data_IF_352814821623
#
_entry.id   IF_352814821623
#
_cell.length_a   1.000
_cell.length_b   1.000
_cell.length_c   1.000
_cell.angle_alpha   90.00
_cell.angle_beta   90.00
_cell.angle_gamma   90.00
#
_symmetry.space_group_name_H-M   'P 1'
#
loop_
_entity.id
_entity.type
_entity.pdbx_description
1 polymer ?
#
# COMPACT_ATOMS: atom_id res chain seq x y z
N UNK A 1 10.55 65.61 24.23
CA UNK A 1 9.97 64.67 23.77
C UNK A 1 10.87 63.32 23.74
N UNK A 2 10.45 62.70 25.18
CA UNK A 2 11.05 61.22 25.78
C UNK A 2 10.52 60.18 24.18
N UNK A 3 10.70 59.86 23.65
CA UNK A 3 11.05 58.38 22.65
C UNK A 3 10.92 57.10 23.54
N UNK A 4 9.85 56.87 23.72
CA UNK A 4 9.86 55.36 24.66
C UNK A 4 10.20 54.74 23.53
N UNK A 5 10.89 53.25 23.99
CA UNK A 5 11.27 52.53 23.12
C UNK A 5 9.99 51.34 22.71
N UNK A 6 9.98 51.13 21.50
CA UNK A 6 8.85 50.07 20.77
C UNK A 6 9.16 48.54 21.47
N UNK A 7 7.80 48.12 21.87
CA UNK A 7 7.60 46.86 22.62
C UNK A 7 8.36 46.25 21.27
N UNK A 8 9.58 45.30 22.16
CA UNK A 8 9.82 44.52 20.86
C UNK A 8 8.86 43.39 20.72
N UNK A 9 8.22 43.04 19.46
CA UNK A 9 7.29 41.83 19.23
C UNK A 9 7.93 41.01 19.06
N UNK A 10 7.72 39.83 20.24
CA UNK A 10 8.07 38.89 20.41
C UNK A 10 6.85 38.17 19.77
N UNK A 11 7.92 37.07 18.41
CA UNK A 11 7.24 36.72 17.35
C UNK A 11 6.88 35.62 18.07
N UNK A 12 5.29 35.15 17.73
CA UNK A 12 4.16 34.48 18.35
C UNK A 12 5.03 33.29 18.08
N UNK A 13 5.21 32.24 19.47
CA UNK A 13 6.37 31.00 19.58
C UNK A 13 5.30 30.50 17.86
N UNK A 14 5.58 29.23 17.46
CA UNK A 14 5.14 28.46 16.23
C UNK A 14 3.70 28.05 16.85
N UNK A 15 2.78 28.21 16.37
CA UNK A 15 1.29 27.16 16.76
C UNK A 15 1.79 25.97 17.08
N UNK A 16 1.76 25.28 17.86
CA UNK A 16 1.67 23.78 17.96
C UNK A 16 1.28 23.00 17.47
N UNK A 17 2.09 21.97 16.47
CA UNK A 17 1.76 21.26 15.02
C UNK A 17 0.44 20.34 15.74
N UNK A 18 -0.82 20.59 14.74
CA UNK A 18 -1.80 19.49 15.24
C UNK A 18 -1.45 18.61 14.54
N UNK A 19 -1.13 17.30 15.20
CA UNK A 19 -1.08 16.02 15.61
C UNK A 19 -1.74 15.22 16.01
N UNK A 20 -2.15 13.82 15.31
CA UNK A 20 -2.76 12.83 15.74
C UNK A 20 -2.10 12.07 16.12
N UNK A 21 -3.00 11.36 17.27
CA UNK A 21 -1.94 10.16 18.00
C UNK A 21 -2.05 9.16 17.66
N UNK A 22 -0.83 8.29 18.14
CA UNK A 22 -1.08 6.92 17.31
C UNK A 22 -2.38 6.06 17.42
N UNK A 23 -2.88 6.22 18.88
CA UNK A 23 -4.75 5.79 18.22
C UNK A 23 -5.54 6.42 17.47
N UNK A 24 -5.67 7.22 17.39
CA UNK A 24 -6.38 7.85 15.99
C UNK A 24 -5.50 7.35 14.84
N UNK A 25 -4.42 7.05 14.63
CA UNK A 25 -3.85 6.38 13.27
C UNK A 25 -4.57 5.17 13.22
N UNK A 26 -4.77 4.28 14.65
CA UNK A 26 -5.11 2.68 14.44
C UNK A 26 -6.71 3.55 14.48
N UNK A 27 -7.65 3.56 14.80
CA UNK A 27 -8.94 4.28 14.34
C UNK A 27 -8.85 4.28 13.02
N UNK A 28 -8.37 4.96 12.49
CA UNK A 28 -8.69 5.45 10.79
C UNK A 28 -7.92 4.19 9.91
N UNK A 29 -7.19 3.71 10.75
CA UNK A 29 -6.38 2.03 9.90
C UNK A 29 -8.27 1.02 9.94
N UNK A 30 -8.31 1.22 11.14
CA UNK A 30 -9.80 0.34 11.53
C UNK A 30 -10.30 0.23 10.30
N UNK A 31 -11.21 1.82 11.12
CA UNK A 31 -12.23 2.46 9.54
C UNK A 31 -11.92 2.03 8.25
N UNK A 32 -10.87 2.42 7.46
CA UNK A 32 -10.49 2.17 6.40
C UNK A 32 -10.30 0.54 6.07
N UNK A 33 -9.96 -0.52 6.82
CA UNK A 33 -10.01 -1.56 7.15
C UNK A 33 -11.36 -2.07 7.03
N UNK A 34 -12.70 -1.38 7.58
CA UNK A 34 -14.10 -1.57 6.84
C UNK A 34 -14.05 -1.36 5.35
N UNK A 35 -13.98 0.00 5.04
CA UNK A 35 -13.56 0.41 3.95
C UNK A 35 -12.89 -0.84 2.70
N UNK A 36 -12.01 -1.19 3.11
CA UNK A 36 -10.60 -2.36 2.40
C UNK A 36 -12.02 -3.74 2.60
N UNK A 37 -12.32 -4.21 3.09
CA UNK A 37 -13.09 -5.20 3.70
C UNK A 37 -14.16 -5.45 2.68
N UNK A 38 -15.04 -4.69 2.75
CA UNK A 38 -16.08 -3.95 1.63
C UNK A 38 -15.67 -4.33 0.46
N UNK A 39 -14.13 -3.82 0.05
CA UNK A 39 -13.78 -3.16 -1.35
C UNK A 39 -13.41 -4.86 -1.66
N UNK A 40 -12.71 -5.89 -0.60
CA UNK A 40 -12.83 -7.32 -1.52
C UNK A 40 -13.77 -7.81 -1.65
N UNK A 41 -15.12 -7.60 -0.71
CA UNK A 41 -16.34 -8.09 -1.07
C UNK A 41 -17.21 -8.00 -2.05
N UNK A 42 -17.26 -6.80 -2.25
CA UNK A 42 -17.71 -6.31 -3.66
C UNK A 42 -16.87 -6.67 -4.79
N UNK A 43 -15.47 -6.79 -5.03
CA UNK A 43 -14.85 -7.37 -6.10
C UNK A 43 -15.29 -9.03 -5.92
N UNK A 44 -15.13 -9.63 -4.86
CA UNK A 44 -15.92 -10.86 -4.89
C UNK A 44 -17.00 -11.17 -5.68
N UNK A 45 -18.23 -10.70 -5.54
CA UNK A 45 -19.45 -10.73 -5.94
C UNK A 45 -18.89 -9.83 -7.81
N UNK A 46 -18.45 -8.84 -8.07
CA UNK A 46 -18.36 -8.76 -9.55
C UNK A 46 -17.27 -10.11 -9.92
N UNK A 47 -16.42 -10.33 -9.34
CA UNK A 47 -15.92 -11.87 -9.80
C UNK A 47 -16.72 -13.39 -10.03
N UNK A 48 -18.17 -13.00 -9.44
CA UNK A 48 -18.29 -14.47 -9.27
C UNK A 48 -19.90 -14.29 -9.23
N UNK A 49 -20.30 -13.22 -9.61
CA UNK A 49 -21.83 -12.72 -9.64
C UNK A 49 -21.93 -11.49 -11.19
N UNK A 50 -20.81 -11.42 -11.32
CA UNK A 50 -20.56 -10.00 -12.13
C UNK A 50 -21.62 -10.05 -13.15
N UNK A 51 -21.64 -11.44 -14.14
CA UNK A 51 -23.17 -11.07 -15.18
C UNK A 51 -24.84 -11.21 -14.82
N UNK A 52 -25.26 -11.42 -13.55
CA UNK A 52 -25.58 -11.21 -12.67
C UNK A 52 -26.24 -10.14 -11.98
N UNK A 53 -25.34 -8.91 -11.75
CA UNK A 53 -25.66 -7.60 -11.33
C UNK A 53 -26.06 -6.60 -12.28
N UNK A 54 -27.15 -6.69 -11.81
CA UNK A 54 -28.33 -5.38 -13.55
C UNK A 54 -27.97 -4.51 -12.08
N UNK A 55 -27.42 -4.06 -11.09
CA UNK A 55 -27.89 -3.05 -10.51
C UNK A 55 -26.37 -2.44 -9.30
N UNK A 56 -26.54 -1.01 -9.33
CA UNK A 56 -25.52 -0.66 -8.18
C UNK A 56 -26.33 -0.79 -7.11
N UNK A 57 -27.38 -0.87 -6.51
CA UNK A 57 -27.57 -0.88 -5.73
C UNK A 57 -27.70 -2.88 -5.01
N UNK A 58 -26.38 -2.75 -4.57
CA UNK A 58 -26.11 -3.94 -4.27
C UNK A 58 -25.69 -4.43 -2.60
N UNK A 59 -25.70 -5.09 -1.93
CA UNK A 59 -25.28 -5.68 -0.12
C UNK A 59 -24.03 -5.64 -1.09
N UNK A 60 -23.44 -5.64 -1.48
CA UNK A 60 -21.90 -5.88 -1.28
C UNK A 60 -21.73 -4.25 -1.59
N UNK A 61 -21.73 -3.39 -2.18
CA UNK A 61 -21.66 -1.76 -2.28
C UNK A 61 -22.27 -1.28 -1.16
N UNK A 62 -23.24 -1.39 -0.57
CA UNK A 62 -23.62 -0.68 0.41
C UNK A 62 -22.63 -1.53 1.84
N UNK A 63 -21.80 -2.43 1.88
CA UNK A 63 -21.03 -2.37 2.66
C UNK A 63 -19.33 -1.79 2.29
N UNK A 64 -19.25 -1.16 1.43
CA UNK A 64 -18.01 -0.79 0.92
C UNK A 64 -18.43 0.93 0.75
N UNK A 65 -19.32 1.27 0.77
CA UNK A 65 -19.71 2.68 0.76
C UNK A 65 -20.21 2.92 1.93
N UNK A 66 -20.88 1.89 2.95
CA UNK A 66 -20.94 2.49 4.71
C UNK A 66 -18.97 2.23 5.51
N UNK A 67 -18.04 1.82 4.99
CA UNK A 67 -16.91 1.73 5.08
C UNK A 67 -16.38 2.91 4.75
N UNK A 68 -16.65 3.49 3.65
CA UNK A 68 -15.86 4.76 3.26
C UNK A 68 -16.27 5.72 3.99
N UNK A 69 -18.16 6.06 4.45
CA UNK A 69 -19.00 6.87 5.07
C UNK A 69 -18.10 6.90 6.83
N UNK A 70 -17.82 5.90 6.98
CA UNK A 70 -17.44 5.91 8.38
C UNK A 70 -16.29 6.14 8.45
N UNK A 71 -14.93 5.90 7.44
CA UNK A 71 -13.43 6.43 7.51
C UNK A 71 -13.48 7.69 7.13
N UNK A 72 -14.79 8.52 6.33
CA UNK A 72 -14.61 10.05 6.01
C UNK A 72 -15.03 10.42 7.52
N UNK A 73 -16.19 10.31 7.51
CA UNK A 73 -16.59 11.05 8.80
C UNK A 73 -15.69 11.04 9.94
N UNK A 74 -14.88 9.87 10.12
CA UNK A 74 -13.69 10.45 11.19
C UNK A 74 -12.61 11.52 10.34
N UNK A 75 -12.53 11.07 9.60
CA UNK A 75 -11.23 11.99 9.14
C UNK A 75 -11.84 13.64 9.02
N UNK A 76 -13.16 14.39 8.71
CA UNK A 76 -13.97 15.44 8.62
C UNK A 76 -14.28 15.36 10.25
N UNK A 77 -14.39 14.56 11.14
CA UNK A 77 -13.88 15.05 12.71
C UNK A 77 -12.75 15.27 13.21
N UNK A 78 -11.94 14.44 12.68
CA UNK A 78 -10.44 15.03 12.62
C UNK A 78 -10.27 16.66 12.54
N UNK A 79 -10.79 16.65 11.25
CA UNK A 79 -10.52 18.25 10.22
C UNK A 79 -11.60 19.06 11.29
N UNK A 80 -12.63 18.65 11.87
CA UNK A 80 -13.49 19.69 12.65
C UNK A 80 -12.62 20.20 14.15
N UNK A 81 -12.17 19.23 15.20
CA UNK A 81 -11.23 19.12 15.82
C UNK A 81 -10.16 20.82 15.43
N UNK A 82 -9.26 20.13 14.94
CA UNK A 82 -8.40 21.33 14.04
C UNK A 82 -8.94 22.64 13.94
N UNK A 83 -10.25 22.62 12.98
CA UNK A 83 -11.00 23.90 13.06
C UNK A 83 -11.47 24.71 14.25
N UNK A 84 -12.10 24.05 15.13
CA UNK A 84 -11.93 24.56 16.25
C UNK A 84 -10.66 25.04 16.87
N UNK A 85 -9.89 24.69 16.75
CA UNK A 85 -8.84 25.35 17.08
C UNK A 85 -7.79 26.59 16.42
N UNK A 86 -8.67 26.64 15.46
CA UNK A 86 -8.66 28.10 14.41
C UNK A 86 -7.93 27.95 12.81
N UNK A 87 -7.75 26.51 12.63
CA UNK A 87 -7.06 26.09 11.82
C UNK A 87 -7.93 26.09 10.81
N UNK A 88 -7.25 26.37 9.59
CA UNK A 88 -8.50 26.27 8.30
C UNK A 88 -7.48 26.12 6.89
N UNK A 89 -8.38 25.17 6.01
CA UNK A 89 -7.95 24.42 4.82
C UNK A 89 -7.10 23.06 5.24
N UNK A 90 -6.27 23.13 4.52
CA UNK A 90 -5.49 21.41 4.68
C UNK A 90 -5.24 21.14 5.83
N UNK A 91 -4.63 22.94 6.83
CA UNK A 91 -4.32 22.76 7.79
C UNK A 91 -4.94 22.44 8.62
N UNK A 92 -6.60 21.86 8.71
CA UNK A 92 -7.38 22.22 9.39
C UNK A 92 -7.28 20.14 10.01
N UNK A 93 -6.66 19.33 9.15
CA UNK A 93 -6.31 18.28 9.03
C UNK A 93 -5.22 17.94 10.04
N UNK A 94 -4.62 17.10 11.19
CA UNK A 94 -3.52 16.21 11.49
C UNK A 94 -2.71 16.54 10.30
N UNK A 95 -1.38 17.01 10.72
CA UNK A 95 0.05 16.94 10.41
C UNK A 95 0.18 15.43 9.41
N UNK A 96 0.41 15.14 8.17
CA UNK A 96 0.10 14.19 7.54
C UNK A 96 -1.12 13.54 6.84
N UNK A 97 -1.96 13.80 7.32
CA UNK A 97 -3.51 13.90 6.60
C UNK A 97 -4.38 14.89 5.80
N UNK A 98 -3.04 15.89 5.06
CA UNK A 98 -3.26 16.44 4.02
C UNK A 98 -4.48 15.53 3.05
N UNK A 99 -3.13 13.82 2.63
CA UNK A 99 -3.74 12.77 1.73
C UNK A 99 -5.23 12.86 2.19
N UNK A 100 -5.71 12.30 3.25
CA UNK A 100 -7.34 12.23 3.74
C UNK A 100 -8.15 13.31 3.10
N UNK A 101 -7.60 15.05 3.19
CA UNK A 101 -8.45 16.30 2.81
C UNK A 101 -8.73 16.25 1.64
N UNK A 102 -7.62 15.46 0.52
CA UNK A 102 -7.90 15.27 -0.65
C UNK A 102 -8.85 14.02 -1.26
N UNK A 103 -8.34 12.94 -0.54
CA UNK A 103 -8.55 11.06 -0.50
C UNK A 103 -10.09 11.63 -0.74
N UNK A 104 -11.22 11.99 0.37
CA UNK A 104 -11.97 11.65 0.94
C UNK A 104 -13.18 12.35 -0.11
N UNK A 105 -12.98 13.98 -0.64
CA UNK A 105 -13.64 14.17 -1.65
C UNK A 105 -13.79 13.51 -3.13
N UNK A 106 -12.09 12.97 -3.45
CA UNK A 106 -11.79 12.29 -4.69
C UNK A 106 -12.53 11.34 -4.48
N UNK A 107 -12.45 10.51 -3.49
CA UNK A 107 -13.55 9.17 -3.21
C UNK A 107 -14.94 9.15 -3.28
N UNK A 108 -15.52 10.24 -2.79
CA UNK A 108 -16.98 10.79 -2.97
C UNK A 108 -17.27 11.19 -4.19
N UNK A 109 -16.48 11.61 -5.22
CA UNK A 109 -16.53 12.11 -6.56
C UNK A 109 -16.84 10.67 -7.26
N UNK A 110 -15.60 10.00 -7.13
CA UNK A 110 -15.48 8.59 -7.51
C UNK A 110 -16.11 7.81 -7.30
N UNK A 111 -17.19 8.08 -6.15
CA UNK A 111 -18.85 7.31 -6.40
C UNK A 111 -19.50 7.86 -6.57
N UNK A 112 -19.82 8.74 -6.68
CA UNK A 112 -21.20 9.59 -7.97
C UNK A 112 -21.01 9.42 -9.23
N UNK A 113 -19.68 9.16 -9.06
CA UNK A 113 -19.59 8.99 -10.75
C UNK A 113 -19.64 7.30 -11.04
N UNK A 114 -19.49 6.51 -10.25
CA UNK A 114 -19.88 5.40 -10.63
C UNK A 114 -20.69 4.95 -10.47
N UNK A 115 -22.01 5.92 -9.36
CA UNK A 115 -23.16 5.23 -9.65
C UNK A 115 -23.64 5.83 -10.81
N UNK A 116 -23.15 6.61 -11.49
CA UNK A 116 -23.93 7.75 -12.80
C UNK A 116 -23.23 6.76 -14.12
N UNK A 117 -21.98 6.32 -13.92
CA UNK A 117 -21.78 5.26 -14.49
C UNK A 117 -22.29 4.18 -14.49
N UNK A 118 -22.80 2.86 -14.02
CA UNK A 118 -23.86 1.80 -13.77
C UNK A 118 -25.07 2.30 -14.44
N UNK A 119 -25.13 3.47 -14.02
CA UNK A 119 -26.66 3.79 -14.35
C UNK A 119 -26.84 3.83 -16.40
N UNK A 120 -25.51 4.75 -16.50
CA UNK A 120 -25.87 5.30 -18.29
C UNK A 120 -24.98 4.00 -19.11
N UNK A 121 -24.24 3.56 -18.67
CA UNK A 121 -23.42 2.44 -19.59
C UNK A 121 -23.40 1.26 -19.04
N UNK A 122 -24.27 1.10 -17.83
CA UNK A 122 -23.83 -0.31 -17.49
C UNK A 122 -23.10 -1.03 -16.41
N UNK A 123 -23.17 -2.41 -16.31
CA UNK A 123 -21.80 -2.96 -15.12
C UNK A 123 -21.05 -3.17 -15.76
N UNK A 124 -19.55 -3.30 -15.80
CA UNK A 124 -18.44 -3.26 -16.18
C UNK A 124 -18.22 -4.80 -15.97
N UNK A 125 -17.69 -5.84 -16.47
CA UNK A 125 -17.11 -6.90 -16.30
C UNK A 125 -15.85 -7.58 -16.29
N UNK A 126 -15.18 -8.19 -15.68
CA UNK A 126 -13.54 -8.58 -15.56
C UNK A 126 -13.06 -7.24 -15.50
N UNK A 127 -11.61 -7.02 -16.56
CA UNK A 127 -10.35 -5.92 -16.54
C UNK A 127 -11.34 -4.74 -16.23
N UNK A 128 -12.42 -4.43 -17.42
CA UNK A 128 -12.82 -3.29 -17.63
C UNK A 128 -12.96 -2.83 -16.39
N UNK A 129 -13.69 -3.14 -15.60
CA UNK A 129 -14.58 -2.75 -14.25
C UNK A 129 -12.98 -2.06 -13.45
N UNK A 130 -11.63 -2.53 -13.49
CA UNK A 130 -10.74 -2.37 -12.56
C UNK A 130 -10.05 -0.77 -13.41
N UNK A 131 -10.24 -0.42 -14.68
CA UNK A 131 -9.99 0.09 -15.24
C UNK A 131 -10.39 1.59 -15.67
N UNK A 132 -11.97 1.44 -15.04
CA UNK A 132 -12.84 2.47 -15.74
C UNK A 132 -12.80 3.14 -15.17
N UNK A 133 -12.87 4.58 -15.80
CA UNK A 133 -12.68 6.38 -14.85
C UNK A 133 -13.20 6.15 -13.20
N UNK A 134 -14.35 5.90 -13.04
CA UNK A 134 -15.02 6.09 -12.13
C UNK A 134 -13.96 5.12 -10.87
N UNK A 135 -13.51 3.85 -10.96
CA UNK A 135 -12.96 2.93 -10.02
C UNK A 135 -11.11 3.54 -9.92
N UNK A 136 -10.65 4.12 -11.39
CA UNK A 136 -9.39 4.58 -10.96
C UNK A 136 -9.65 6.07 -10.46
N UNK A 137 -10.45 7.05 -10.13
CA UNK A 137 -10.59 8.19 -9.11
C UNK A 137 -10.97 7.31 -7.86
N UNK A 138 -11.45 6.09 -7.65
CA UNK A 138 -11.86 5.79 -6.72
C UNK A 138 -10.38 4.96 -5.74
N UNK A 139 -10.32 4.53 -6.35
CA UNK A 139 -8.43 4.06 -5.77
C UNK A 139 -7.87 5.20 -5.69
N UNK A 140 -7.87 6.30 -6.38
CA UNK A 140 -6.78 6.86 -6.18
C UNK A 140 -7.45 7.83 -4.74
N UNK A 141 -8.51 8.25 -4.63
CA UNK A 141 -8.74 8.66 -3.05
C UNK A 141 -8.80 7.66 -1.93
N UNK A 142 -9.21 6.47 -2.16
CA UNK A 142 -8.70 5.34 -1.24
C UNK A 142 -7.28 5.06 -1.03
N UNK A 143 -6.64 5.50 -1.84
CA UNK A 143 -4.93 5.40 -1.82
C UNK A 143 -4.82 6.40 -0.69
N UNK A 144 -5.10 7.84 -1.15
CA UNK A 144 -4.95 8.92 -0.03
C UNK A 144 -5.14 8.48 1.37
N UNK A 145 -6.22 7.99 1.53
CA UNK A 145 -7.17 7.63 2.86
C UNK A 145 -6.60 6.73 3.51
N UNK A 146 -5.98 5.81 2.89
CA UNK A 146 -5.57 4.80 3.70
C UNK A 146 -3.56 4.45 3.84
N UNK A 147 -3.23 6.15 3.07
CA UNK A 147 -1.98 6.34 2.93
C UNK A 147 -1.57 7.53 4.26
N UNK A 148 -2.90 8.10 5.10
CA UNK A 148 -2.53 8.96 5.91
C UNK A 148 -1.86 8.85 7.13
N UNK A 149 -2.31 7.89 7.49
CA UNK A 149 -1.66 7.55 9.14
C UNK A 149 -0.20 7.33 8.54
N UNK A 150 0.49 6.09 7.74
CA UNK A 150 1.61 6.01 7.33
C UNK A 150 2.28 7.62 6.75
N UNK A 151 1.89 8.62 6.10
CA UNK A 151 2.33 9.92 5.86
C UNK A 151 2.81 10.73 7.73
N UNK A 152 1.63 10.41 8.10
CA UNK A 152 1.68 11.10 9.71
C UNK A 152 2.86 10.40 10.21
N UNK A 153 2.87 9.35 10.47
CA UNK A 153 4.00 8.35 11.24
C UNK A 153 5.04 8.98 10.48
N UNK A 154 5.34 8.81 9.34
CA UNK A 154 6.81 9.08 8.60
C UNK A 154 7.03 11.24 8.80
N UNK A 155 6.28 11.84 8.95
CA UNK A 155 6.91 13.12 9.39
C UNK A 155 6.65 13.26 10.91
N UNK A 156 6.66 11.96 11.39
CA UNK A 156 6.66 11.90 13.37
C UNK A 156 8.60 12.48 13.64
N UNK A 157 8.61 13.64 14.32
CA UNK A 157 10.20 13.52 14.76
C UNK A 157 10.57 12.47 15.46
N UNK A 158 10.47 11.46 15.37
CA UNK A 158 11.04 9.85 15.68
C UNK A 158 12.45 9.33 15.14
N UNK A 159 12.80 9.11 15.98
CA UNK A 159 14.46 7.92 15.63
C UNK A 159 13.77 6.81 14.78
N UNK A 160 14.60 6.03 14.71
CA UNK A 160 14.45 5.01 13.55
C UNK A 160 13.52 3.95 14.60
N UNK A 161 13.64 4.02 15.31
CA UNK A 161 13.93 2.80 16.56
C UNK A 161 12.27 3.94 17.25
N UNK A 162 11.09 4.16 16.75
CA UNK A 162 10.43 4.96 16.89
C UNK A 162 9.19 3.67 17.89
N UNK A 163 8.62 4.17 19.36
CA UNK A 163 7.80 3.49 19.58
C UNK A 163 7.22 2.29 18.88
N UNK A 164 6.71 0.94 19.47
CA UNK A 164 6.23 0.35 18.70
C UNK A 164 4.86 0.17 17.93
N UNK A 165 4.04 0.90 18.76
CA UNK A 165 2.92 0.91 18.41
C UNK A 165 2.62 2.26 17.28
N UNK A 166 3.87 3.25 16.91
CA UNK A 166 3.73 3.99 15.91
C UNK A 166 4.20 3.23 14.32
N UNK A 167 5.25 2.30 15.05
CA UNK A 167 5.93 1.60 13.60
C UNK A 167 4.66 0.54 13.22
N UNK A 168 4.03 -0.19 14.05
CA UNK A 168 2.82 -1.15 13.21
C UNK A 168 1.65 0.05 13.08
N UNK A 169 1.49 1.04 13.04
CA UNK A 169 0.77 1.57 12.56
C UNK A 169 1.01 2.21 11.09
N UNK A 170 2.44 2.56 11.27
CA UNK A 170 2.66 2.45 10.14
C UNK A 170 2.86 1.28 8.72
N UNK A 171 3.09 -0.21 9.49
CA UNK A 171 2.75 -1.03 8.92
C UNK A 171 2.05 -1.38 8.38
N UNK A 172 0.82 -1.29 9.01
CA UNK A 172 -0.97 -1.83 8.85
C UNK A 172 -1.37 -0.51 7.42
N UNK A 173 -1.16 0.48 7.82
CA UNK A 173 -0.99 1.64 6.71
C UNK A 173 -0.50 1.10 5.10
N UNK A 174 0.93 0.83 5.41
CA UNK A 174 1.81 0.64 4.01
C UNK A 174 0.62 -0.85 3.60
N UNK A 175 0.24 -2.20 4.58
CA UNK A 175 -0.43 -3.24 4.39
C UNK A 175 -1.59 -2.69 3.32
N UNK A 176 -2.79 -1.34 3.94
CA UNK A 176 -3.83 -1.45 3.18
C UNK A 176 -3.45 -0.49 1.69
N UNK A 177 -2.46 -0.11 1.34
CA UNK A 177 -2.12 0.27 0.31
C UNK A 177 -1.65 -0.52 -0.43
N UNK A 178 -0.91 -1.88 -0.18
CA UNK A 178 -0.69 -3.09 -0.65
C UNK A 178 -1.72 -3.54 -1.37
N UNK A 179 -2.48 -3.54 -0.19
CA UNK A 179 -3.65 -4.47 -0.27
C UNK A 179 -4.36 -4.13 -1.50
N UNK A 180 -4.56 -2.62 -1.10
CA UNK A 180 -5.43 -2.16 -2.20
C UNK A 180 -4.64 -2.02 -3.88
N UNK A 181 -3.56 -1.68 -3.64
CA UNK A 181 -2.83 -1.84 -4.64
C UNK A 181 -3.08 -3.07 -6.12
N UNK A 182 -3.23 -4.71 -4.68
CA UNK A 182 -3.07 -5.85 -5.39
C UNK A 182 -4.48 -6.34 -5.85
N UNK A 183 -5.72 -5.72 -5.44
CA UNK A 183 -7.13 -5.60 -5.97
C UNK A 183 -7.11 -4.86 -6.65
N UNK A 184 -6.52 -3.79 -7.63
CA UNK A 184 -6.47 -2.97 -8.24
C UNK A 184 -5.64 -3.53 -9.58
N UNK A 185 -4.72 -4.33 -9.19
CA UNK A 185 -4.05 -5.08 -10.45
C UNK A 185 -3.89 -6.28 -10.01
N UNK A 186 -5.28 -7.05 -9.67
CA UNK A 186 -5.55 -8.53 -9.39
C UNK A 186 -4.95 -9.08 -11.32
N UNK A 187 -5.68 -8.82 -12.02
CA UNK A 187 -5.41 -9.59 -13.42
C UNK A 187 -4.29 -9.86 -13.60
N UNK A 188 -3.07 -9.13 -12.80
CA UNK A 188 -1.63 -9.67 -12.80
C UNK A 188 -1.35 -10.23 -11.67
N UNK A 189 -1.48 -10.73 -10.94
CA UNK A 189 -1.43 -11.01 -9.07
C UNK A 189 -0.69 -12.07 -9.22
N UNK A 190 0.50 -12.43 -9.68
CA UNK A 190 1.65 -13.39 -9.76
C UNK A 190 1.10 -14.71 -9.05
N UNK A 191 0.60 -14.32 -7.66
CA UNK A 191 0.47 -15.43 -6.60
C UNK A 191 -1.17 -16.17 -6.62
N UNK A 192 -1.82 -15.52 -7.91
CA UNK A 192 -3.06 -16.40 -7.68
C UNK A 192 -2.91 -17.24 -8.90
N UNK A 193 -2.30 -17.78 -9.41
CA UNK A 193 -1.96 -18.73 -10.68
C UNK A 193 -0.50 -19.33 -11.10
N UNK A 194 -0.82 -20.54 -10.84
CA UNK A 194 0.97 -21.53 -11.12
C UNK A 194 1.13 -21.24 -12.45
N UNK A 195 2.37 -20.78 -12.91
CA UNK A 195 2.77 -20.63 -14.07
C UNK A 195 3.20 -21.86 -14.90
N UNK A 196 2.53 -22.06 -15.97
CA UNK A 196 3.01 -23.17 -17.32
C UNK A 196 4.02 -23.12 -18.07
N UNK A 197 3.94 -21.82 -18.35
CA UNK A 197 4.75 -21.90 -19.28
C UNK A 197 4.66 -22.45 -21.08
N UNK A 198 3.14 -22.50 -21.33
CA UNK A 198 1.97 -22.88 -21.98
C UNK A 198 2.26 -21.73 -23.38
N UNK A 199 3.29 -21.74 -24.55
CA UNK A 199 3.51 -21.04 -25.54
C UNK A 199 4.06 -19.41 -25.38
N UNK A 200 4.04 -19.03 -26.31
CA UNK A 200 4.80 -17.48 -26.05
C UNK A 200 4.30 -16.32 -25.46
N UNK A 201 2.64 -16.09 -25.60
CA UNK A 201 1.48 -14.73 -25.06
C UNK A 201 1.52 -15.50 -23.53
N UNK A 202 0.72 -16.76 -23.31
CA UNK A 202 0.82 -16.93 -21.92
C UNK A 202 1.99 -16.73 -20.97
N UNK A 203 3.33 -17.40 -21.40
CA UNK A 203 4.18 -17.46 -20.81
C UNK A 203 4.91 -16.12 -19.89
N UNK A 204 5.18 -15.01 -21.46
CA UNK A 204 5.14 -13.83 -21.10
C UNK A 204 4.21 -12.93 -20.19
N UNK A 205 2.83 -13.28 -20.14
CA UNK A 205 1.73 -12.76 -19.49
C UNK A 205 2.25 -13.40 -18.04
N UNK A 206 2.60 -14.45 -17.79
CA UNK A 206 3.23 -15.20 -16.32
C UNK A 206 4.07 -14.59 -15.59
N UNK A 207 5.52 -14.02 -16.41
CA UNK A 207 6.52 -13.62 -16.41
C UNK A 207 6.45 -12.59 -15.99
N UNK A 208 5.70 -11.62 -16.56
CA UNK A 208 4.96 -10.32 -16.07
C UNK A 208 4.26 -10.32 -15.30
N UNK A 209 3.92 -10.80 -14.71
CA UNK A 209 2.52 -10.90 -13.68
C UNK A 209 3.62 -11.38 -12.30
N UNK A 210 4.65 -12.24 -12.44
CA UNK A 210 5.51 -12.00 -11.40
C UNK A 210 6.42 -11.29 -11.43
N UNK A 211 7.13 -10.69 -12.03
CA UNK A 211 7.61 -9.42 -11.90
C UNK A 211 6.95 -7.86 -11.56
N UNK A 212 6.04 -7.88 -11.88
CA UNK A 212 5.27 -6.59 -11.26
C UNK A 212 4.74 -6.94 -9.68
N UNK A 213 4.60 -8.53 -9.62
CA UNK A 213 4.00 -8.34 -8.14
C UNK A 213 5.17 -8.93 -7.19
N UNK A 214 6.31 -9.04 -7.48
CA UNK A 214 7.77 -8.74 -7.13
C UNK A 214 7.82 -7.38 -6.64
N UNK A 215 7.96 -6.51 -7.57
CA UNK A 215 8.13 -4.91 -7.13
C UNK A 215 6.84 -4.49 -6.18
N UNK A 216 5.49 -4.78 -6.43
CA UNK A 216 4.16 -4.41 -5.32
C UNK A 216 4.73 -4.86 -4.19
N UNK A 217 5.08 -5.98 -3.73
CA UNK A 217 5.59 -7.06 -2.47
C UNK A 217 6.87 -6.15 -1.90
N UNK A 218 7.93 -5.99 -2.72
CA UNK A 218 9.10 -5.38 -2.03
C UNK A 218 9.13 -4.25 -1.89
N UNK A 219 8.60 -3.00 -2.68
CA UNK A 219 8.39 -1.67 -2.31
C UNK A 219 8.51 -1.38 -1.42
N UNK A 220 6.84 -1.21 -0.56
CA UNK A 220 6.66 -0.89 0.64
C UNK A 220 7.43 -1.52 1.85
N UNK A 221 7.81 -2.62 1.91
CA UNK A 221 9.07 -3.59 2.58
C UNK A 221 10.31 -2.42 2.71
N UNK A 222 11.30 -2.22 1.32
CA UNK A 222 12.01 -1.15 1.38
C UNK A 222 11.78 -0.27 1.74
N UNK A 223 10.95 0.49 1.43
CA UNK A 223 10.64 2.20 1.83
C UNK A 223 10.14 1.96 3.43
N UNK A 224 9.60 1.29 3.84
CA UNK A 224 9.28 1.25 5.40
C UNK A 224 10.70 1.29 6.27
N UNK A 225 11.34 0.13 5.94
CA UNK A 225 13.13 0.01 6.43
C UNK A 225 13.86 1.12 5.78
N UNK A 226 13.41 2.08 5.12
CA UNK A 226 14.15 3.28 5.00
C UNK A 226 14.40 4.22 6.35
N UNK A 227 12.73 4.07 6.42
CA UNK A 227 12.59 5.43 7.94
C UNK A 227 12.40 4.59 9.37
N UNK A 228 12.16 2.98 9.67
CA UNK A 228 11.73 2.91 10.48
C UNK A 228 12.69 1.20 10.85
N UNK A 229 12.74 0.88 12.27
CA UNK A 229 13.31 -0.43 12.28
C UNK A 229 12.33 -1.03 12.78
N UNK A 230 11.91 -2.17 11.23
CA UNK A 230 10.30 -2.91 11.42
C UNK A 230 10.65 -4.14 12.43
N UNK A 231 9.52 -3.78 13.27
CA UNK A 231 9.12 -4.86 13.84
C UNK A 231 9.10 -6.83 13.34
N UNK A 232 9.47 -7.71 14.11
CA UNK A 232 9.95 -8.67 13.44
C UNK A 232 8.50 -9.32 13.35
N UNK A 233 7.63 -10.01 12.09
CA UNK A 233 6.64 -10.13 11.59
C UNK A 233 5.63 -9.09 11.00
N UNK A 234 6.63 -7.55 10.86
CA UNK A 234 6.34 -6.82 9.99
C UNK A 234 5.80 -7.28 8.46
N UNK A 235 6.66 -7.49 7.75
CA UNK A 235 6.46 -8.00 6.69
C UNK A 235 5.34 -9.13 6.31
N UNK A 236 5.57 -10.51 7.67
CA UNK A 236 4.87 -11.43 7.48
C UNK A 236 3.00 -10.82 7.46
N UNK A 237 3.02 -10.24 8.31
CA UNK A 237 1.73 -9.37 8.39
C UNK A 237 1.17 -8.38 7.12
N UNK A 238 2.46 -8.20 6.48
CA UNK A 238 2.09 -7.20 5.11
C UNK A 238 1.28 -8.59 3.82
N UNK A 239 2.62 -9.46 4.25
CA UNK A 239 2.16 -10.28 2.72
C UNK A 239 0.86 -11.17 3.08
N UNK A 240 0.55 -12.29 4.63
CA UNK A 240 -0.50 -12.59 4.59
C UNK A 240 -1.74 -12.08 4.75
N UNK A 241 -1.94 -10.28 5.24
CA UNK A 241 -3.05 -10.30 4.73
C UNK A 241 -3.65 -9.78 3.82
N UNK A 242 -2.49 -9.11 2.71
CA UNK A 242 -2.45 -8.94 1.89
C UNK A 242 -3.34 -10.01 0.48
N UNK A 243 -2.42 -11.36 0.63
CA UNK A 243 -2.62 -12.56 -0.22
C UNK A 243 -3.83 -13.08 0.26
N UNK A 244 -4.34 -12.93 1.96
CA UNK A 244 -5.57 -13.29 2.53
C UNK A 244 -6.98 -12.74 1.78
N UNK A 245 -6.77 -11.35 1.72
CA UNK A 245 -8.05 -10.36 0.98
C UNK A 245 -8.06 -10.86 -0.77
N UNK A 246 -6.86 -11.00 -1.42
CA UNK A 246 -6.99 -11.83 -2.72
C UNK A 246 -7.18 -13.41 -2.87
N UNK A 247 -7.21 -14.06 -1.94
CA UNK A 247 -7.44 -15.27 -2.49
C UNK A 247 -8.60 -15.49 -1.82
N UNK A 248 -9.49 -14.61 -0.73
CA UNK A 248 -10.43 -15.27 -0.85
C UNK A 248 -11.84 -14.15 -1.70
N UNK A 249 -11.05 -13.61 -1.72
CA UNK A 249 -11.77 -12.31 -3.69
C UNK A 249 -11.87 -13.48 -4.65
N UNK A 250 -10.75 -14.14 -5.15
CA UNK A 250 -10.60 -14.70 -6.13
C UNK A 250 -10.89 -16.69 -5.91
N UNK A 251 -10.38 -17.17 -5.06
CA UNK A 251 -10.43 -18.01 -4.95
C UNK A 251 -10.53 -18.57 -3.57
N UNK A 252 -11.90 -18.62 -3.16
CA UNK A 252 -12.44 -18.48 -2.20
C UNK A 252 -12.52 -19.92 -1.49
N UNK A 253 -11.84 -20.70 -0.07
CA UNK A 253 -11.27 -22.08 0.26
C UNK A 253 -9.93 -22.23 -0.59
N UNK A 254 -9.20 -21.74 -1.21
CA UNK A 254 -7.71 -21.93 -1.33
C UNK A 254 -6.41 -21.09 -0.38
N UNK A 255 -6.52 -21.99 0.79
CA UNK A 255 -5.28 -21.99 1.36
C UNK A 255 -3.92 -22.05 1.36
N UNK A 256 -3.52 -22.34 0.14
CA UNK A 256 -1.99 -22.37 -0.14
C UNK A 256 -2.03 -21.08 -0.43
N UNK A 257 -2.22 -20.11 -1.40
CA UNK A 257 -1.97 -18.74 -1.33
C UNK A 257 -1.40 -18.11 0.02
N UNK A 258 -2.15 -17.91 0.84
CA UNK A 258 -2.34 -17.44 2.33
C UNK A 258 -0.95 -17.80 3.29
N UNK A 259 -0.88 -19.26 2.89
CA UNK A 259 0.51 -20.40 3.84
C UNK A 259 1.63 -19.96 3.23
N UNK A 260 1.56 -20.31 1.67
CA UNK A 260 2.81 -19.64 1.08
C UNK A 260 3.42 -17.96 1.53
N UNK A 261 2.52 -17.32 1.34
CA UNK A 261 2.50 -15.81 1.97
C UNK A 261 3.26 -15.86 3.54
N UNK A 262 2.33 -16.55 4.21
CA UNK A 262 2.84 -16.31 5.29
C UNK A 262 4.60 -16.91 5.77
N UNK A 263 4.37 -18.71 5.12
CA UNK A 263 5.92 -18.55 5.20
C UNK A 263 7.25 -18.20 4.76
N UNK A 264 6.51 -17.20 3.20
CA UNK A 264 7.68 -16.15 2.75
C UNK A 264 7.84 -15.09 3.09
N UNK A 265 6.74 -14.48 3.70
CA UNK A 265 6.86 -13.62 4.89
C UNK A 265 7.48 -13.38 6.19
N UNK A 266 8.01 -15.03 6.96
CA UNK A 266 7.91 -15.41 7.90
C UNK A 266 9.77 -15.46 7.53
N UNK A 267 10.03 -15.58 6.09
CA UNK A 267 11.51 -15.64 6.11
C UNK A 267 12.16 -14.47 5.58
N UNK A 268 11.11 -13.48 4.73
CA UNK A 268 11.55 -12.36 5.16
C UNK A 268 11.76 -11.44 6.22
N UNK A 269 10.97 -11.94 6.94
CA UNK A 269 11.21 -11.37 8.46
C UNK A 269 12.50 -11.78 9.34
N UNK A 270 12.63 -12.97 8.92
CA UNK A 270 14.36 -13.93 9.72
C UNK A 270 15.30 -12.92 8.60
N UNK A 271 15.40 -12.79 7.60
CA UNK A 271 16.48 -11.96 6.77
C UNK A 271 16.34 -11.07 6.99
N UNK A 272 15.49 -10.16 7.08
CA UNK A 272 15.56 -8.52 8.03
C UNK A 272 16.45 -8.65 9.19
N UNK A 273 16.05 -9.58 10.31
CA UNK A 273 16.00 -9.56 11.49
C UNK A 273 18.22 -10.00 11.58
N UNK A 274 18.49 -10.89 10.61
CA UNK A 274 19.76 -11.25 10.51
C UNK A 274 20.49 -10.40 9.94
N UNK A 275 19.70 -9.75 8.48
CA UNK A 275 21.14 -8.57 7.78
C UNK A 275 20.80 -7.06 8.57
N UNK A 276 20.22 -6.89 9.50
CA UNK A 276 19.70 -5.64 10.01
C UNK A 276 19.84 -4.85 8.63
N UNK A 277 18.81 -4.45 7.89
CA UNK A 277 19.08 -2.94 6.40
C UNK A 277 18.96 -2.26 7.20
N UNK A 278 19.77 -1.33 7.23
CA UNK A 278 19.41 -0.09 7.00
C UNK A 278 20.15 1.26 6.28
N UNK A 279 19.87 2.71 6.12
CA UNK A 279 20.62 3.73 4.79
C UNK A 279 22.07 3.82 5.52
N UNK A 280 22.08 3.34 6.88
CA UNK A 280 23.64 3.32 7.37
C UNK A 280 24.40 2.19 7.16
N UNK A 281 23.75 0.97 6.90
CA UNK A 281 24.10 -0.01 6.40
C UNK A 281 24.10 -1.02 4.75
N UNK A 282 24.51 0.20 3.84
CA UNK A 282 24.29 0.09 2.31
C UNK A 282 24.22 -1.33 1.51
N UNK A 283 25.12 -1.77 1.94
CA UNK A 283 25.45 -3.05 1.32
C UNK A 283 24.56 -4.27 2.14
N UNK A 284 24.30 -4.15 3.80
CA UNK A 284 23.29 -5.05 3.89
C UNK A 284 21.72 -4.71 3.32
N UNK A 285 21.24 -2.96 3.41
CA UNK A 285 20.17 -2.61 2.39
C UNK A 285 19.79 -3.37 1.04
N UNK A 286 21.24 -3.16 0.28
CA UNK A 286 21.15 -3.99 -1.21
C UNK A 286 20.93 -5.40 -1.22
N UNK A 287 22.31 -6.05 -0.38
CA UNK A 287 21.61 -7.77 0.06
C UNK A 287 20.28 -8.07 0.01
N UNK A 288 19.65 -6.93 1.07
CA UNK A 288 18.38 -7.84 1.92
C UNK A 288 17.47 -6.96 0.68
N UNK A 289 17.40 -6.37 -0.36
CA UNK A 289 16.83 -6.33 -1.71
C UNK A 289 16.65 -6.95 -2.75
N UNK A 290 17.91 -7.02 -2.56
CA UNK A 290 17.67 -8.27 -3.80
C UNK A 290 17.44 -10.05 -3.29
N UNK A 291 17.88 -10.44 -2.03
CA UNK A 291 16.81 -11.55 -1.36
C UNK A 291 15.36 -11.37 -1.35
N UNK A 292 15.11 -10.50 -0.79
CA UNK A 292 13.42 -9.97 -0.09
C UNK A 292 12.81 -10.85 -1.50
N UNK A 293 12.99 -10.62 -2.36
CA UNK A 293 11.86 -10.99 -3.54
C UNK A 293 12.04 -12.06 -4.11
N UNK A 294 13.22 -12.85 -3.98
CA UNK A 294 13.94 -13.95 -4.06
C UNK A 294 13.52 -15.20 -3.16
N UNK A 295 12.78 -14.75 -1.45
CA UNK A 295 12.86 -15.37 -0.60
C UNK A 295 10.97 -15.63 -1.05
N UNK A 296 10.70 -15.01 -1.58
CA UNK A 296 8.81 -15.34 -2.23
C UNK A 296 9.02 -16.55 -3.62
N UNK A 297 9.86 -15.86 -4.73
CA UNK A 297 9.99 -16.34 -5.96
C UNK A 297 10.78 -17.56 -6.09
N UNK A 298 11.83 -17.83 -5.35
CA UNK A 298 12.54 -19.10 -5.44
C UNK A 298 12.01 -20.58 -4.78
N UNK A 299 11.17 -20.38 -3.45
CA UNK A 299 10.10 -21.25 -3.23
C UNK A 299 8.95 -21.08 -3.78
N UNK A 300 8.00 -20.27 -4.50
CA UNK A 300 7.04 -20.30 -4.60
C UNK A 300 7.26 -21.45 -6.34
N UNK A 301 8.32 -20.80 -7.11
CA UNK A 301 8.29 -21.02 -8.41
C UNK A 301 8.82 -23.01 -8.43
N UNK A 302 10.27 -22.79 -7.66
CA UNK A 302 10.73 -23.97 -7.49
C UNK A 302 10.01 -25.09 -7.07
N UNK A 303 9.24 -25.20 -5.76
CA UNK A 303 8.67 -26.21 -5.46
C UNK A 303 7.05 -26.42 -6.57
N UNK A 304 6.90 -25.39 -7.06
CA UNK A 304 5.70 -25.63 -8.30
C UNK A 304 6.05 -26.23 -9.06
N UNK A 305 7.06 -26.36 -9.81
CA UNK A 305 8.30 -27.02 -10.75
C UNK A 305 8.69 -28.83 -10.09
N UNK A 306 8.99 -28.66 -8.64
CA UNK A 306 9.18 -29.83 -7.94
C UNK A 306 8.33 -30.63 -7.39
N UNK A 307 6.77 -30.19 -7.49
CA UNK A 307 5.65 -30.82 -7.37
C UNK A 307 4.79 -31.19 -8.74
N UNK A 308 5.51 -31.01 -9.56
CA UNK A 308 4.87 -31.13 -10.96
C UNK A 308 3.68 -30.34 -11.28
N UNK A 309 3.86 -29.08 -10.61
CA UNK A 309 2.61 -28.13 -11.02
C UNK A 309 2.46 -27.04 -11.87
N UNK A 310 4.05 -27.77 -12.59
CA UNK A 310 4.62 -26.04 -13.54
C UNK A 310 5.55 -26.25 -14.27
N UNK A 311 5.08 -26.07 -15.45
CA UNK A 311 6.05 -26.87 -17.19
C UNK A 311 7.29 -25.99 -17.23
N UNK A 312 7.37 -24.77 -16.34
CA UNK A 312 8.55 -24.01 -16.52
C UNK A 312 10.09 -24.83 -16.30
N UNK A 313 11.04 -24.69 -17.51
CA UNK A 313 11.83 -25.34 -17.86
C UNK A 313 13.32 -23.91 -16.73
N UNK A 314 14.29 -24.69 -16.47
CA UNK A 314 14.90 -23.84 -15.08
C UNK A 314 15.53 -22.88 -15.47
N UNK A 315 15.39 -22.82 -17.05
CA UNK A 315 15.78 -21.21 -17.50
C UNK A 315 14.92 -20.16 -17.20
N UNK A 316 13.14 -20.54 -17.52
CA UNK A 316 12.08 -19.73 -17.16
C UNK A 316 12.28 -19.36 -15.44
N UNK A 317 11.70 -20.35 -14.77
CA UNK A 317 11.71 -20.56 -13.55
C UNK A 317 12.88 -19.88 -12.52
N UNK A 318 13.91 -19.92 -12.63
CA UNK A 318 15.06 -19.91 -11.98
C UNK A 318 15.63 -18.38 -12.45
N UNK A 319 15.63 -17.95 -14.06
CA UNK A 319 15.49 -16.55 -14.64
C UNK A 319 14.36 -15.43 -14.04
N UNK A 320 13.46 -15.63 -14.17
CA UNK A 320 12.65 -14.94 -13.79
C UNK A 320 12.77 -14.41 -12.26
N UNK A 321 12.69 -15.57 -11.32
CA UNK A 321 13.32 -15.51 -9.84
C UNK A 321 14.15 -14.37 -9.45
N UNK A 322 15.73 -14.58 -10.40
CA UNK A 322 16.56 -13.75 -10.42
C UNK A 322 16.54 -12.19 -10.70
N UNK A 323 15.70 -12.46 -11.57
CA UNK A 323 15.11 -10.52 -12.04
C UNK A 323 14.03 -10.30 -11.51
N UNK A 324 13.43 -11.32 -10.24
CA UNK A 324 12.35 -10.49 -8.90
C UNK A 324 13.65 -9.63 -8.36
N UNK A 325 14.48 -10.19 -7.78
CA UNK A 325 15.65 -10.21 -7.03
C UNK A 325 16.26 -8.68 -7.45
N UNK A 326 16.56 -8.57 -8.66
CA UNK A 326 17.05 -7.78 -9.44
C UNK A 326 16.34 -5.97 -9.30
N UNK A 327 15.00 -6.31 -9.60
CA UNK A 327 14.19 -5.25 -9.78
C UNK A 327 14.08 -4.97 -8.14
N UNK A 328 14.14 -5.89 -7.01
CA UNK A 328 14.59 -5.11 -5.58
C UNK A 328 15.58 -4.24 -5.57
N UNK A 329 17.29 -4.60 -6.63
CA UNK A 329 18.17 -3.96 -6.03
C UNK A 329 17.51 -2.39 -7.01
N UNK A 330 16.99 -2.29 -8.36
CA UNK A 330 16.69 -1.35 -8.71
C UNK A 330 15.79 -0.55 -8.12
N UNK A 331 14.46 -0.99 -7.27
CA UNK A 331 14.02 -0.21 -6.22
C UNK A 331 15.06 0.50 -4.98
N UNK A 332 16.16 -0.32 -4.46
CA UNK A 332 17.26 -0.11 -3.67
C UNK A 332 17.78 1.18 -3.79
N UNK A 333 18.11 1.50 -5.26
CA UNK A 333 19.12 2.34 -5.77
C UNK A 333 17.97 3.87 -5.78
N UNK A 334 16.67 3.57 -5.91
CA UNK A 334 15.94 4.74 -5.82
C UNK A 334 15.94 5.12 -4.55
N UNK A 335 15.68 4.31 -3.98
CA UNK A 335 15.47 4.53 -2.30
C UNK A 335 16.80 5.28 -1.21
N UNK A 336 18.18 4.66 -2.40
CA UNK A 336 19.57 4.91 -1.27
C UNK A 336 19.97 5.83 -2.85
N UNK A 337 19.89 7.10 -3.04
CA UNK A 337 20.50 7.44 -4.12
C UNK A 337 21.97 8.45 -3.72
N UNK A 338 23.31 8.12 -4.47
CA UNK A 338 24.13 8.40 -4.14
C UNK A 338 24.40 10.32 -4.12
N UNK A 339 25.41 10.35 -2.96
CA UNK A 339 25.30 11.36 -2.20
C UNK A 339 25.74 12.50 -3.38
N UNK A 340 24.84 13.66 -3.93
CA UNK A 340 25.33 14.23 -4.73
C UNK A 340 26.46 15.20 -4.77
N UNK A 341 27.65 15.40 -5.69
CA UNK A 341 28.67 16.93 -5.28
C UNK A 341 28.15 17.98 -4.50
N UNK A 342 28.74 18.57 -4.10
CA UNK A 342 28.15 19.70 -2.92
C UNK A 342 27.84 20.79 -4.55
N UNK A 343 28.94 21.14 -5.30
CA UNK A 343 29.00 21.81 -6.55
C UNK A 343 27.11 21.96 -6.90
N UNK A 344 26.52 20.91 -7.33
CA UNK A 344 25.50 20.91 -7.69
C UNK A 344 24.03 21.60 -6.67
N UNK A 345 24.55 21.93 -5.41
CA UNK A 345 23.54 22.02 -4.84
C UNK A 345 24.01 23.52 -4.54
N UNK A 346 24.54 24.47 -4.88
CA UNK A 346 24.94 25.40 -5.62
C UNK A 346 23.81 26.14 -5.77
N UNK A 347 23.38 26.98 -6.13
CA UNK A 347 22.66 27.83 -7.26
C UNK A 347 23.45 28.41 -8.03
N UNK A 348 23.11 28.06 -9.32
CA UNK A 348 23.81 29.12 -10.71
C UNK A 348 23.99 30.69 -10.17
N UNK A 349 25.30 30.61 -10.21
CA UNK A 349 25.48 32.16 -10.01
C UNK A 349 24.86 32.73 -11.17
#
# INVERSE_FOLDING_TARGET
MTTAPQPLQVASAPAATYRATTAQHLITIALAWWLLGGLFLDGWAHNNLGESLETFFTPWHAVFYSGFLAVAGWCLFLASRGWQRGRRGLAAFPEGYSLAAIGVPLFGLGGLGDLTWHTVFGIEVGIEALLSPTHLLLFAGGSLIVASPLNAAWQSPTPRQAPLALRWAAVLSATSLLALTAFIHMYMWGLLSVPQGLGWVQTRGELSAVLLTALMLAAPVLLLIRRFALPFGAITVMYTLTNTAMALMLAPGDWRIPGVALACGLLADILCALLRPSPARVWAFWAFAFLLPLAVWVPYLGGAVRLGLSNLSLELWLGVAVMTGLGGLALSALLLPPALPVEILEPER
#
